data_IF_622564026516
#
_entry.id   IF_622564026516
#
_cell.length_a   1.000
_cell.length_b   1.000
_cell.length_c   1.000
_cell.angle_alpha   90.00
_cell.angle_beta   90.00
_cell.angle_gamma   90.00
#
_symmetry.space_group_name_H-M   'P 1'
#
loop_
_entity.id
_entity.type
_entity.pdbx_description
1 polymer ?
#
# COMPACT_ATOMS: atom_id res chain seq x y z
N UNK A 1 2.51 5.77 16.16
CA UNK A 1 1.94 4.49 15.65
C UNK A 1 2.46 4.74 13.71
N UNK A 2 3.02 4.77 13.03
CA UNK A 2 2.72 4.93 11.16
C UNK A 2 1.49 4.63 10.68
N UNK A 3 0.69 5.50 9.69
CA UNK A 3 -0.15 5.65 9.20
C UNK A 3 0.14 4.87 7.55
N UNK A 4 -0.62 3.72 7.72
CA UNK A 4 -0.49 2.87 6.34
C UNK A 4 -1.78 3.10 5.48
N UNK A 5 -1.57 3.28 4.11
CA UNK A 5 -2.60 3.70 3.31
C UNK A 5 -2.24 2.40 2.46
N UNK A 6 -3.35 1.51 2.15
CA UNK A 6 -3.42 0.90 1.20
C UNK A 6 -4.53 0.68 -0.11
N UNK A 7 -4.17 1.18 -1.37
CA UNK A 7 -5.50 1.22 -2.51
C UNK A 7 -5.31 -0.03 -3.61
N UNK A 8 -6.54 -0.88 -3.43
CA UNK A 8 -6.57 -1.95 -3.66
C UNK A 8 -7.46 -1.92 -4.69
N UNK A 9 -7.51 -3.36 -5.56
CA UNK A 9 -8.57 -3.44 -6.32
C UNK A 9 -9.18 -4.76 -5.55
N UNK A 10 -10.54 -5.30 -5.51
CA UNK A 10 -11.12 -6.26 -4.99
C UNK A 10 -11.08 -7.75 -5.46
N UNK A 11 -10.58 -8.06 -6.84
CA UNK A 11 -10.22 -8.99 -7.59
C UNK A 11 -9.20 -9.14 -7.95
N UNK A 12 -7.85 -7.91 -6.94
CA UNK A 12 -6.75 -7.90 -7.61
C UNK A 12 -5.54 -9.27 -6.41
N UNK A 13 -4.95 -10.14 -7.06
CA UNK A 13 -4.37 -11.29 -6.05
C UNK A 13 -3.19 -10.60 -5.27
N UNK A 14 -2.05 -9.63 -6.10
CA UNK A 14 -1.19 -8.71 -5.59
C UNK A 14 -1.56 -7.54 -3.97
N UNK A 15 -2.97 -7.40 -4.51
CA UNK A 15 -3.63 -6.75 -3.24
C UNK A 15 -3.57 -6.90 -2.33
N UNK A 16 -4.47 -8.44 -2.21
CA UNK A 16 -4.82 -9.73 -1.39
C UNK A 16 -3.53 -9.91 -0.35
N UNK A 17 -2.50 -10.35 -1.57
CA UNK A 17 -0.74 -10.31 -1.12
C UNK A 17 -0.27 -9.82 -0.39
N UNK A 18 -0.74 -8.40 -0.44
CA UNK A 18 0.29 -7.23 -0.32
C UNK A 18 -0.73 -6.68 1.42
N UNK A 19 -1.79 -6.67 1.78
CA UNK A 19 -2.40 -6.99 3.07
C UNK A 19 -2.23 -7.95 3.61
N UNK A 20 -2.07 -9.54 3.11
CA UNK A 20 -1.63 -10.46 4.13
C UNK A 20 -0.92 -10.56 4.81
N UNK A 21 0.99 -9.86 4.34
CA UNK A 21 1.69 -9.18 4.40
C UNK A 21 1.83 -8.43 5.60
N UNK A 22 1.20 -7.24 5.46
CA UNK A 22 0.95 -6.09 6.45
C UNK A 22 0.37 -6.33 7.52
N UNK A 23 -0.69 -7.57 7.54
CA UNK A 23 -0.79 -8.41 8.73
C UNK A 23 0.23 -9.37 9.31
N UNK A 24 0.64 -9.61 8.70
CA UNK A 24 1.59 -10.67 9.51
C UNK A 24 2.93 -10.14 10.03
N UNK A 25 3.07 -8.42 9.96
CA UNK A 25 3.82 -7.99 10.66
C UNK A 25 2.92 -7.00 11.78
N UNK A 26 1.38 -7.59 11.98
CA UNK A 26 0.83 -7.17 12.93
C UNK A 26 0.74 -5.23 12.95
N UNK A 27 0.72 -4.99 11.19
CA UNK A 27 0.24 -3.74 11.23
C UNK A 27 -0.86 -3.46 10.42
N UNK A 28 -1.82 -2.28 11.46
CA UNK A 28 -2.83 -1.40 10.91
C UNK A 28 -2.68 -1.02 9.72
N UNK A 29 -4.03 -0.58 8.68
CA UNK A 29 -3.70 -0.12 7.43
C UNK A 29 -5.12 0.31 7.29
N UNK A 30 -5.47 1.36 6.34
CA UNK A 30 -6.37 1.87 6.07
C UNK A 30 -6.57 1.81 4.62
N UNK A 31 -7.44 0.75 4.23
CA UNK A 31 -7.75 -0.26 2.74
C UNK A 31 -8.92 0.70 1.93
N UNK A 32 -8.28 1.35 0.76
CA UNK A 32 -9.02 2.02 -0.07
C UNK A 32 -8.99 1.40 -1.21
N UNK A 33 -10.20 0.59 -1.68
CA UNK A 33 -10.64 -0.18 -3.18
C UNK A 33 -11.13 0.26 -3.96
N UNK A 34 -10.28 0.76 -5.28
CA UNK A 34 -10.46 1.65 -5.90
C UNK A 34 -11.81 1.31 -7.10
N UNK A 35 -12.36 0.08 -7.31
CA UNK A 35 -12.97 -0.43 -8.02
C UNK A 35 -14.31 -0.53 -7.71
N UNK A 36 -14.43 0.24 -6.13
CA UNK A 36 -15.78 0.60 -5.72
C UNK A 36 -15.93 1.38 -5.40
N UNK A 37 -15.15 2.76 -5.83
CA UNK A 37 -15.37 4.04 -5.91
C UNK A 37 -14.59 4.77 -7.03
N UNK A 38 -14.72 5.92 -7.88
CA UNK A 38 -14.15 6.16 -8.77
C UNK A 38 -13.03 7.22 -8.53
N UNK A 39 -13.57 7.72 -7.45
CA UNK A 39 -12.86 8.48 -7.48
C UNK A 39 -11.49 8.53 -6.04
N UNK A 40 -11.79 7.31 -5.74
CA UNK A 40 -10.19 6.50 -5.10
C UNK A 40 -9.46 6.21 -6.19
N UNK A 41 -9.70 5.49 -7.77
CA UNK A 41 -9.21 5.54 -8.40
C UNK A 41 -7.90 7.06 -8.83
N UNK A 42 -9.05 7.68 -8.78
CA UNK A 42 -8.20 9.49 -9.54
C UNK A 42 -7.12 9.67 -8.27
N UNK A 43 -7.24 9.30 -6.90
CA UNK A 43 -6.76 10.19 -5.55
C UNK A 43 -5.93 8.88 -5.96
N UNK A 44 -5.70 7.41 -6.12
CA UNK A 44 -4.31 7.10 -6.32
C UNK A 44 -3.55 7.12 -7.14
N UNK A 45 -4.20 8.00 -8.20
CA UNK A 45 -2.89 8.28 -9.47
C UNK A 45 -2.45 9.16 -9.36
N UNK A 46 -3.37 10.47 -8.83
CA UNK A 46 -2.86 11.33 -8.65
C UNK A 46 -1.29 11.63 -7.02
N UNK A 47 -1.93 10.57 -6.68
CA UNK A 47 -0.64 10.65 -5.22
C UNK A 47 0.47 9.87 -5.66
N UNK A 48 -0.09 9.17 -6.58
CA UNK A 48 1.77 8.13 -7.07
C UNK A 48 2.26 8.53 -8.07
N UNK A 49 1.88 9.81 -8.49
CA UNK A 49 2.59 10.62 -9.58
C UNK A 49 2.23 9.45 -11.32
N UNK A 50 0.82 9.06 -11.17
CA UNK A 50 0.12 8.49 -12.72
C UNK A 50 0.05 7.09 -12.46
N UNK A 51 0.34 6.03 -11.54
CA UNK A 51 0.36 4.60 -11.32
C UNK A 51 -1.43 4.03 -11.36
N UNK A 52 -1.66 3.38 -12.07
CA UNK A 52 -2.93 2.94 -12.38
C UNK A 52 -2.57 1.50 -11.95
N UNK A 53 -1.39 0.95 -11.47
CA UNK A 53 -1.80 -0.70 -11.06
C UNK A 53 -1.60 -0.63 -9.43
N UNK A 54 -2.44 -1.81 -9.01
CA UNK A 54 -2.27 -2.19 -7.62
C UNK A 54 -1.70 -3.47 -7.09
N UNK A 55 -0.99 -3.33 -6.17
CA UNK A 55 -1.15 -2.09 -4.65
C UNK A 55 -0.79 -1.14 -5.10
N UNK A 56 -0.90 0.00 -4.06
CA UNK A 56 -0.05 0.94 -4.49
C UNK A 56 -0.21 1.23 -2.47
N UNK A 57 1.13 1.65 -1.91
CA UNK A 57 1.05 1.59 -0.69
C UNK A 57 1.74 2.88 -0.49
N UNK A 58 0.83 4.01 0.83
CA UNK A 58 1.83 5.29 1.24
C UNK A 58 1.88 4.70 2.99
N UNK A 59 2.91 5.12 3.54
CA UNK A 59 3.26 5.06 4.56
C UNK A 59 3.58 6.53 5.22
N UNK A 60 2.87 7.09 6.05
CA UNK A 60 2.50 8.42 6.37
C UNK A 60 2.79 10.12 5.54
N UNK A 61 2.05 9.19 4.57
CA UNK A 61 1.94 9.51 3.48
C UNK A 61 2.90 9.74 2.09
N UNK A 62 4.09 8.75 2.77
CA UNK A 62 5.02 8.79 1.65
C UNK A 62 4.67 7.67 0.83
N UNK A 63 4.41 7.80 -0.56
CA UNK A 63 4.30 7.11 -1.42
C UNK A 63 5.50 6.03 -1.61
N UNK A 64 5.53 4.28 -1.07
CA UNK A 64 6.21 3.53 -1.03
C UNK A 64 6.32 2.89 -2.71
N UNK A 65 5.38 2.72 -3.02
CA UNK A 65 4.94 1.93 -4.54
C UNK A 65 3.78 0.69 -4.49
N UNK A 66 4.49 -0.08 -5.30
CA UNK A 66 3.94 -1.22 -5.09
C UNK A 66 3.90 -2.21 -3.87
N UNK A 67 3.27 -3.36 -3.94
CA UNK A 67 3.91 -4.58 -3.01
C UNK A 67 5.13 -4.60 -3.27
N UNK A 68 5.51 -5.09 -4.47
CA UNK A 68 7.02 -5.41 -4.63
C UNK A 68 7.88 -4.57 -4.10
N UNK A 69 7.58 -3.27 -4.21
CA UNK A 69 8.25 -2.50 -3.81
C UNK A 69 8.72 -1.83 -2.29
N UNK A 70 7.68 -2.41 -1.61
CA UNK A 70 7.24 -2.52 -0.28
C UNK A 70 7.58 -3.91 0.60
N UNK A 71 7.87 -5.32 -0.25
CA UNK A 71 8.77 -6.54 0.09
C UNK A 71 10.14 -6.32 -0.30
N UNK A 72 10.79 -5.18 -1.16
CA UNK A 72 12.19 -4.82 -1.52
C UNK A 72 12.69 -3.66 -0.21
N UNK A 73 11.79 -2.96 0.64
CA UNK A 73 12.31 -2.41 1.66
C UNK A 73 12.28 -2.95 2.86
N UNK A 74 11.45 -4.08 3.22
CA UNK A 74 11.59 -5.75 3.69
C UNK A 74 13.10 -6.11 3.86
N UNK A 75 13.05 -6.34 3.04
CA UNK A 75 14.64 -6.72 2.84
C UNK A 75 15.88 -5.66 3.18
N UNK A 76 15.65 -4.54 3.30
CA UNK A 76 16.52 -3.91 3.82
C UNK A 76 16.30 -3.20 5.41
N UNK A 77 15.82 -3.37 5.45
CA UNK A 77 15.19 -3.00 6.64
C UNK A 77 14.65 -1.54 7.09
N UNK A 78 14.35 -1.37 5.98
CA UNK A 78 13.97 -0.03 5.29
C UNK A 78 11.97 0.24 6.08
N UNK A 79 11.77 -0.48 5.55
CA UNK A 79 9.97 -0.91 6.12
C UNK A 79 9.98 -0.88 7.44
N UNK A 80 10.81 -1.57 8.33
CA UNK A 80 10.39 -1.61 9.80
C UNK A 80 10.61 -0.16 10.46
N UNK A 81 11.52 0.82 9.70
CA UNK A 81 11.89 1.77 10.39
C UNK A 81 10.63 2.89 9.95
N UNK A 82 10.12 2.41 8.51
CA UNK A 82 9.08 3.40 7.87
C UNK A 82 8.48 3.32 9.26
N UNK A 83 7.42 1.81 9.48
CA UNK A 83 6.53 1.72 10.38
C UNK A 83 6.59 1.61 11.86
N UNK A 84 7.85 2.17 12.09
CA UNK A 84 8.26 2.41 13.30
C UNK A 84 7.98 1.00 14.27
N UNK A 85 8.62 -0.21 13.70
CA UNK A 85 8.77 -1.48 14.10
C UNK A 85 10.07 -1.49 14.76
#
# INVERSE_FOLDING_TARGET
MAEVVIYTKSYCPYSKDSKEFLNSKGVDFDEKVIDEDPALSVEMESKSGGRTDTPQVFINGHHVGSGDDMKALESTGKLNKMLNL
#
